data_IF_964310423227
#
_entry.id   IF_964310423227
#
_cell.length_a   1.000
_cell.length_b   1.000
_cell.length_c   1.000
_cell.angle_alpha   90.00
_cell.angle_beta   90.00
_cell.angle_gamma   90.00
#
_symmetry.space_group_name_H-M   'P 1'
#
loop_
_entity.id
_entity.type
_entity.pdbx_description
1 polymer ?
#
# COMPACT_ATOMS: atom_id res chain seq x y z
N UNK A 1 -26.72 -28.24 -13.92
CA UNK A 1 -25.87 -26.82 -14.65
C UNK A 1 -26.00 -26.12 -12.97
N UNK A 2 -26.58 -25.73 -12.36
CA UNK A 2 -26.16 -24.88 -10.97
C UNK A 2 -25.41 -25.23 -10.24
N UNK A 3 -24.67 -26.46 -10.13
CA UNK A 3 -23.71 -26.66 -9.72
C UNK A 3 -22.34 -26.44 -10.24
N UNK A 4 -22.46 -26.28 -11.26
CA UNK A 4 -20.75 -25.61 -12.14
C UNK A 4 -20.42 -24.28 -11.79
N UNK A 5 -21.65 -23.92 -12.29
CA UNK A 5 -21.90 -22.09 -11.82
C UNK A 5 -21.17 -21.73 -10.51
N UNK A 6 -21.90 -22.28 -9.03
CA UNK A 6 -21.68 -22.15 -7.98
C UNK A 6 -19.93 -22.26 -7.49
N UNK A 7 -19.22 -23.25 -8.34
CA UNK A 7 -17.99 -23.44 -8.07
C UNK A 7 -17.08 -22.74 -8.90
N UNK A 8 -17.78 -22.03 -9.77
CA UNK A 8 -17.02 -20.73 -10.68
C UNK A 8 -16.75 -19.65 -9.92
N UNK A 9 -17.87 -19.60 -9.43
CA UNK A 9 -18.15 -18.16 -8.77
C UNK A 9 -17.39 -18.05 -7.28
N UNK A 10 -17.05 -19.75 -6.66
CA UNK A 10 -16.26 -19.42 -5.27
C UNK A 10 -14.60 -18.90 -6.04
N UNK A 11 -14.36 -20.30 -6.70
CA UNK A 11 -13.13 -19.81 -7.40
C UNK A 11 -12.54 -18.68 -7.61
N UNK A 12 -13.73 -17.85 -8.20
CA UNK A 12 -12.94 -16.39 -8.86
C UNK A 12 -12.87 -15.40 -7.84
N UNK A 13 -13.81 -15.59 -6.79
CA UNK A 13 -13.73 -14.60 -5.32
C UNK A 13 -12.48 -15.26 -4.83
N UNK A 14 -12.14 -16.28 -4.73
CA UNK A 14 -10.79 -16.65 -4.07
C UNK A 14 -9.62 -16.08 -4.72
N UNK A 15 -9.54 -16.79 -5.90
CA UNK A 15 -9.11 -15.95 -7.33
C UNK A 15 -8.42 -14.27 -6.94
N UNK A 16 -9.66 -13.64 -6.93
CA UNK A 16 -9.75 -12.06 -6.25
C UNK A 16 -9.33 -11.77 -5.29
N UNK A 17 -9.29 -12.46 -3.84
CA UNK A 17 -8.87 -12.43 -2.54
C UNK A 17 -7.04 -13.06 -2.51
N UNK A 18 -7.00 -13.43 -3.19
CA UNK A 18 -5.61 -13.96 -3.16
C UNK A 18 -4.98 -12.29 -4.42
N UNK A 19 -5.39 -12.40 -5.20
CA UNK A 19 -4.74 -11.27 -6.11
C UNK A 19 -4.67 -9.46 -5.02
N UNK A 20 -5.69 -9.76 -4.61
CA UNK A 20 -6.09 -8.54 -3.63
C UNK A 20 -4.91 -8.60 -2.28
N UNK A 21 -4.72 -9.26 -1.81
CA UNK A 21 -3.87 -9.85 -0.38
C UNK A 21 -2.47 -10.14 -1.38
N UNK A 22 -2.20 -10.72 -2.41
CA UNK A 22 -0.91 -10.14 -2.97
C UNK A 22 -0.51 -8.70 -3.55
N UNK A 23 -1.35 -7.94 -4.00
CA UNK A 23 -1.42 -6.17 -4.11
C UNK A 23 -0.89 -5.50 -2.46
N UNK A 24 -1.52 -5.59 -1.77
CA UNK A 24 -1.14 -5.22 -0.65
C UNK A 24 0.14 -6.11 0.71
N UNK A 25 0.76 -6.98 -0.32
CA UNK A 25 2.23 -7.77 0.60
C UNK A 25 3.44 -7.31 -0.50
N UNK A 26 3.12 -6.72 -1.83
CA UNK A 26 3.82 -5.96 -2.36
C UNK A 26 4.33 -4.38 -2.65
N UNK A 27 2.89 -3.83 -1.67
CA UNK A 27 2.92 -2.43 -1.11
C UNK A 27 3.43 -2.58 0.44
N UNK A 28 3.82 -3.46 1.20
CA UNK A 28 4.61 -2.94 2.49
C UNK A 28 5.77 -3.79 1.96
N UNK A 29 6.08 -5.19 0.84
CA UNK A 29 7.30 -4.94 0.88
C UNK A 29 8.14 -3.96 1.05
N UNK A 30 7.40 -2.92 -0.37
CA UNK A 30 8.48 -1.50 -0.91
C UNK A 30 8.48 -1.03 0.18
N UNK A 31 7.50 -0.46 0.89
CA UNK A 31 7.19 0.39 2.23
C UNK A 31 8.48 0.09 3.02
N UNK A 32 8.62 -1.46 3.67
CA UNK A 32 10.11 -1.97 4.23
C UNK A 32 11.17 -1.94 3.53
N UNK A 33 11.23 -2.52 2.72
CA UNK A 33 12.61 -2.05 1.65
C UNK A 33 13.11 -0.64 1.64
N UNK A 34 12.49 0.32 1.07
CA UNK A 34 12.61 1.88 1.23
C UNK A 34 12.73 2.56 2.49
N UNK A 35 11.84 2.04 3.34
CA UNK A 35 11.84 3.11 4.76
C UNK A 35 13.07 2.16 5.37
N UNK A 36 13.41 0.75 4.96
CA UNK A 36 14.93 0.66 5.46
C UNK A 36 16.16 1.02 5.06
N UNK A 37 16.12 1.27 4.26
CA UNK A 37 17.01 2.26 2.73
C UNK A 37 17.35 3.07 3.02
N UNK A 38 16.03 4.38 3.56
CA UNK A 38 16.30 5.43 4.16
C UNK A 38 16.94 5.35 5.13
N UNK A 39 16.11 5.19 6.23
CA UNK A 39 17.10 4.47 7.74
C UNK A 39 18.63 4.56 7.98
N UNK A 40 19.22 3.33 6.81
CA UNK A 40 20.38 3.12 6.79
C UNK A 40 21.15 4.40 6.17
N UNK A 41 20.62 4.31 5.13
CA UNK A 41 21.56 5.92 4.30
C UNK A 41 21.36 7.35 5.18
N UNK A 42 20.20 7.19 5.94
CA UNK A 42 20.36 8.58 7.07
C UNK A 42 21.55 8.27 7.82
N UNK A 43 21.97 6.63 8.65
CA UNK A 43 22.65 6.40 9.51
C UNK A 43 24.07 6.67 9.05
N UNK A 44 24.23 6.34 7.95
CA UNK A 44 25.47 5.49 7.05
C UNK A 44 26.15 7.48 6.92
N UNK A 45 25.12 8.42 6.43
CA UNK A 45 25.30 9.85 5.51
C UNK A 45 25.60 10.32 6.91
N UNK A 46 24.94 10.31 8.10
CA UNK A 46 25.21 11.30 9.59
C UNK A 46 26.18 10.36 9.72
N UNK A 47 26.71 9.67 10.22
CA UNK A 47 27.76 8.79 10.38
C UNK A 47 29.12 9.81 9.48
N UNK A 48 29.31 9.08 8.06
CA UNK A 48 29.91 10.09 7.03
C UNK A 48 30.62 11.65 7.18
N UNK A 49 28.67 12.14 7.42
CA UNK A 49 29.01 13.87 7.53
C UNK A 49 29.31 14.35 8.76
N UNK A 50 29.33 13.72 9.74
CA UNK A 50 29.68 13.90 11.26
C UNK A 50 30.83 14.38 11.03
N UNK A 51 31.96 13.84 10.67
CA UNK A 51 33.55 13.44 10.58
C UNK A 51 33.92 15.17 9.96
N UNK A 52 33.44 15.76 9.68
CA UNK A 52 33.97 17.04 8.96
C UNK A 52 32.74 18.51 8.91
N UNK A 53 32.69 19.38 9.88
CA UNK A 53 32.41 20.61 9.04
C UNK A 53 31.18 21.08 8.65
N UNK A 54 30.52 20.05 8.56
CA UNK A 54 29.02 20.10 7.45
C UNK A 54 28.06 20.57 8.17
N UNK A 55 27.95 20.55 9.52
CA UNK A 55 26.18 21.56 10.23
C UNK A 55 26.61 22.50 10.28
N UNK A 56 26.95 23.41 9.28
CA UNK A 56 26.06 25.13 8.87
C UNK A 56 24.87 25.09 9.09
N UNK A 57 23.95 24.76 7.65
CA UNK A 57 23.06 25.01 7.80
C UNK A 57 21.87 24.02 8.81
N UNK A 58 20.89 24.61 9.40
CA UNK A 58 20.26 23.69 10.19
C UNK A 58 18.64 23.95 8.75
N UNK A 59 18.93 24.19 8.02
CA UNK A 59 17.52 24.03 6.81
C UNK A 59 17.43 22.51 6.53
N UNK A 60 18.94 22.31 5.80
CA UNK A 60 19.32 20.87 5.17
C UNK A 60 19.28 19.90 6.01
N UNK A 61 19.32 19.89 7.53
CA UNK A 61 18.52 19.34 8.38
C UNK A 61 17.10 18.87 8.28
N UNK A 62 16.87 19.77 8.65
CA UNK A 62 14.99 20.10 8.93
C UNK A 62 14.96 19.32 7.97
N UNK A 63 14.92 19.44 6.23
CA UNK A 63 14.49 19.03 4.80
C UNK A 63 14.76 17.56 5.11
N UNK A 64 15.79 16.89 5.71
CA UNK A 64 16.26 15.31 5.91
C UNK A 64 15.30 14.76 6.77
N UNK A 65 15.18 15.50 8.05
CA UNK A 65 14.31 14.83 8.62
C UNK A 65 13.00 14.65 7.86
N UNK A 66 12.57 16.14 7.41
CA UNK A 66 11.36 15.90 6.71
C UNK A 66 10.85 14.43 5.93
N UNK A 67 11.94 14.86 4.70
CA UNK A 67 11.99 13.93 4.20
C UNK A 67 12.13 12.35 4.88
N UNK A 68 12.62 12.15 5.32
CA UNK A 68 12.62 10.30 6.29
C UNK A 68 11.49 10.39 6.79
N UNK A 69 11.20 11.43 8.20
CA UNK A 69 10.34 10.59 9.23
C UNK A 69 8.46 11.27 8.58
N UNK A 70 8.58 12.42 7.46
CA UNK A 70 7.57 12.83 7.28
C UNK A 70 6.69 12.09 6.00
N UNK A 71 7.84 11.30 5.46
CA UNK A 71 7.42 10.17 4.03
C UNK A 71 7.07 8.96 4.42
N UNK A 72 7.69 8.43 5.73
CA UNK A 72 7.42 7.12 6.18
C UNK A 72 5.97 7.32 6.73
N UNK A 73 5.37 8.57 7.14
CA UNK A 73 4.31 8.49 8.20
C UNK A 73 3.61 8.65 7.49
N UNK A 74 3.36 9.31 6.51
CA UNK A 74 2.45 9.41 5.40
C UNK A 74 2.05 7.89 4.72
N UNK A 75 3.37 8.08 3.81
CA UNK A 75 3.41 6.49 3.47
C UNK A 75 2.69 5.70 4.80
N UNK A 76 2.91 5.28 5.56
CA UNK A 76 2.24 4.94 7.07
C UNK A 76 1.03 4.74 7.10
N UNK A 77 0.65 5.36 6.80
CA UNK A 77 -1.15 5.69 6.85
C UNK A 77 -1.64 5.79 5.27
N UNK A 78 -1.23 5.37 4.38
CA UNK A 78 -1.62 5.10 2.72
C UNK A 78 -1.49 3.55 3.35
N UNK A 79 -0.32 3.12 3.64
CA UNK A 79 -0.75 1.44 3.73
C UNK A 79 -1.78 0.90 4.79
N UNK A 80 -1.56 1.53 5.65
CA UNK A 80 -3.03 1.56 6.39
C UNK A 80 -4.14 1.36 6.22
N UNK A 81 -4.47 2.45 5.58
CA UNK A 81 -5.50 2.02 4.96
C UNK A 81 -6.16 1.30 3.58
N UNK A 82 -5.02 0.53 3.02
CA UNK A 82 -4.74 -0.77 1.91
C UNK A 82 -5.25 -1.56 2.80
N UNK A 83 -4.44 -1.64 4.41
CA UNK A 83 -4.75 -2.87 4.76
C UNK A 83 -5.96 -3.00 5.61
N UNK A 84 -6.46 -1.83 6.06
CA UNK A 84 -7.99 -2.02 6.17
C UNK A 84 -8.88 -2.43 5.02
N UNK A 85 -8.84 -2.11 3.81
CA UNK A 85 -9.46 -2.04 2.84
C UNK A 85 -9.32 -3.65 2.13
N UNK A 86 -8.09 -3.99 2.31
CA UNK A 86 -7.33 -6.02 1.86
C UNK A 86 -8.25 -6.19 3.45
N UNK A 87 -8.37 -6.32 4.76
CA UNK A 87 -8.58 -7.52 5.16
C UNK A 87 -9.92 -6.94 5.94
N UNK A 88 -10.26 -6.28 5.74
CA UNK A 88 -12.12 -5.97 6.34
C UNK A 88 -12.88 -6.10 5.70
N UNK A 89 -12.82 -6.69 3.89
CA UNK A 89 -14.21 -6.27 3.55
C UNK A 89 -14.77 -5.10 2.86
N UNK A 90 -14.43 -3.79 3.62
CA UNK A 90 -15.08 -2.39 3.57
C UNK A 90 -14.89 -2.17 1.86
N UNK A 91 -16.35 -1.89 1.52
CA UNK A 91 -15.92 -1.42 0.30
C UNK A 91 -16.09 -0.07 0.30
N UNK A 92 -15.23 0.36 -0.33
CA UNK A 92 -15.18 2.41 -0.01
C UNK A 92 -16.76 2.84 -0.89
N UNK A 93 -17.33 2.17 -1.70
CA UNK A 93 -18.21 2.58 -2.59
C UNK A 93 -19.34 2.31 -2.32
N UNK A 94 -19.38 0.97 -1.46
CA UNK A 94 -20.60 0.74 -0.64
C UNK A 94 -21.05 -0.41 -1.41
N UNK A 95 -21.51 -1.54 -0.93
CA UNK A 95 -22.36 -3.12 -1.09
C UNK A 95 -23.32 -2.87 -2.90
N UNK A 96 -23.92 -1.59 -2.58
CA UNK A 96 -25.14 -1.54 -3.25
C UNK A 96 -24.47 -0.66 -4.64
N UNK A 97 -23.78 -0.06 -5.13
CA UNK A 97 -22.70 0.40 -5.56
C UNK A 97 -22.34 -0.55 -6.87
N UNK A 98 -21.36 -1.34 -5.78
CA UNK A 98 -20.74 -2.64 -6.60
C UNK A 98 -21.58 -3.59 -7.23
N UNK A 99 -22.47 -3.85 -6.56
CA UNK A 99 -23.96 -4.70 -7.34
C UNK A 99 -24.40 -4.46 -8.09
N UNK A 100 -24.42 -2.97 -8.07
CA UNK A 100 -24.95 -2.51 -9.75
C UNK A 100 -23.51 -2.26 -10.81
N UNK A 101 -22.38 -2.07 -10.61
CA UNK A 101 -21.45 -2.54 -11.49
C UNK A 101 -21.42 -3.51 -11.92
N UNK A 102 -21.84 -4.49 -11.70
CA UNK A 102 -21.48 -6.13 -11.57
C UNK A 102 -22.47 -6.04 -12.42
N UNK A 103 -23.63 -5.84 -11.99
CA UNK A 103 -24.85 -6.46 -13.15
C UNK A 103 -24.84 -5.56 -14.36
N UNK A 104 -24.13 -4.44 -14.43
CA UNK A 104 -23.95 -3.78 -15.56
C UNK A 104 -23.09 -4.47 -16.60
N UNK A 105 -21.81 -4.73 -16.03
CA UNK A 105 -21.08 -5.60 -16.67
C UNK A 105 -21.35 -6.78 -17.32
N UNK A 106 -22.58 -7.64 -16.51
CA UNK A 106 -23.15 -8.98 -16.87
C UNK A 106 -23.91 -8.86 -17.98
N UNK A 107 -24.78 -7.33 -18.34
CA UNK A 107 -25.31 -7.20 -19.14
C UNK A 107 -24.92 -6.56 -20.29
N UNK A 108 -23.66 -5.94 -20.42
CA UNK A 108 -23.19 -5.56 -21.45
C UNK A 108 -21.97 -6.92 -22.57
N UNK A 109 -22.02 -8.02 -21.45
CA UNK A 109 -21.56 -8.91 -21.92
C UNK A 109 -22.42 -10.26 -22.53
N UNK A 110 -23.67 -9.84 -22.61
CA UNK A 110 -24.72 -10.56 -23.37
C UNK A 110 -25.59 -10.08 -24.75
#
# INVERSE_FOLDING_TARGET
>A
MKAKNKTRTKYERAQKRVAELRGFYNHLTVYILVNAALLILREKFTIILISKEALGNPEFLDWLNWNTYGTSIVWGIALCIHALRTFSGISFFGRKWEERQIRRFMEEEN
#
